data_IF_294875502463
#
_entry.id   IF_294875502463
#
_cell.length_a   1.000
_cell.length_b   1.000
_cell.length_c   1.000
_cell.angle_alpha   90.00
_cell.angle_beta   90.00
_cell.angle_gamma   90.00
#
_symmetry.space_group_name_H-M   'P 1'
#
loop_
_entity.id
_entity.type
_entity.pdbx_description
1 polymer ?
#
# COMPACT_ATOMS: atom_id res chain seq x y z
N UNK A 1 -6.90 -30.00 -9.39
CA UNK A 1 -7.34 -29.01 -9.26
C UNK A 1 -6.41 -27.75 -8.98
N UNK A 2 -6.53 -26.80 -8.69
CA UNK A 2 -5.39 -25.50 -8.45
C UNK A 2 -5.63 -25.21 -6.95
N UNK A 3 -4.99 -25.64 -5.91
CA UNK A 3 -4.77 -25.05 -4.85
C UNK A 3 -5.61 -23.81 -4.53
N UNK A 4 -6.64 -23.75 -3.63
CA UNK A 4 -7.08 -21.86 -3.14
C UNK A 4 -6.03 -21.11 -2.75
N UNK A 5 -5.04 -21.84 -2.64
CA UNK A 5 -3.80 -20.69 -2.00
C UNK A 5 -3.02 -19.82 -3.25
N UNK A 6 -2.77 -21.40 -4.14
CA UNK A 6 -1.92 -20.58 -5.40
C UNK A 6 -3.03 -19.91 -6.45
N UNK A 7 -4.75 -20.38 -6.37
CA UNK A 7 -5.55 -18.97 -7.00
C UNK A 7 -5.21 -17.80 -6.18
N UNK A 8 -5.70 -17.38 -4.49
CA UNK A 8 -5.80 -16.03 -4.34
C UNK A 8 -3.98 -15.09 -4.45
N UNK A 9 -2.56 -15.91 -4.75
CA UNK A 9 -1.42 -15.57 -4.86
C UNK A 9 -1.54 -15.41 -6.02
N UNK A 10 -2.16 -15.73 -7.00
CA UNK A 10 -2.32 -15.40 -8.87
C UNK A 10 -2.99 -14.04 -8.53
N UNK A 11 -4.16 -13.97 -7.77
CA UNK A 11 -5.11 -12.73 -8.04
C UNK A 11 -4.62 -12.08 -7.43
N UNK A 12 -3.45 -12.10 -6.37
CA UNK A 12 -2.80 -10.30 -5.99
C UNK A 12 -1.93 -10.11 -6.38
N UNK A 13 -1.51 -11.09 -7.46
CA UNK A 13 0.15 -10.68 -8.48
C UNK A 13 -1.49 -9.85 -9.57
N UNK A 14 -1.72 -10.43 -9.85
CA UNK A 14 -2.58 -9.30 -11.06
C UNK A 14 -3.38 -8.45 -10.62
N UNK A 15 -4.06 -8.24 -9.88
CA UNK A 15 -4.56 -7.18 -9.30
C UNK A 15 -3.58 -6.25 -8.92
N UNK A 16 -2.36 -6.54 -8.00
CA UNK A 16 -1.23 -5.33 -7.84
C UNK A 16 -0.79 -4.96 -9.30
N UNK A 17 -0.40 -5.67 -10.00
CA UNK A 17 0.29 -5.58 -11.17
C UNK A 17 -0.49 -4.44 -12.34
N UNK A 18 -1.57 -4.92 -12.35
CA UNK A 18 -2.90 -3.88 -13.02
C UNK A 18 -2.89 -2.61 -12.28
N UNK A 19 -3.38 -2.42 -10.53
CA UNK A 19 -2.93 -1.53 -9.78
C UNK A 19 -1.53 -0.67 -10.31
N UNK A 20 -0.52 -0.86 -10.22
CA UNK A 20 0.50 -0.65 -10.47
C UNK A 20 0.60 0.24 -11.56
N UNK A 21 0.15 -0.61 -12.78
CA UNK A 21 0.51 0.30 -14.18
C UNK A 21 -0.25 1.22 -14.20
N UNK A 22 -2.08 0.99 -13.68
CA UNK A 22 -2.85 2.35 -13.82
C UNK A 22 -2.10 3.58 -13.02
N UNK A 23 -1.69 2.97 -11.90
CA UNK A 23 -0.97 4.02 -10.33
C UNK A 23 0.29 4.80 -11.55
N UNK A 24 1.13 4.05 -12.39
CA UNK A 24 1.77 5.07 -13.01
C UNK A 24 1.25 5.85 -14.19
N UNK A 25 0.46 5.25 -14.78
CA UNK A 25 -0.33 6.10 -15.51
C UNK A 25 -0.56 7.41 -15.35
N UNK A 26 -1.40 7.37 -14.23
CA UNK A 26 -2.17 8.31 -13.36
C UNK A 26 -1.32 9.89 -13.27
N UNK A 27 0.17 8.82 -12.23
CA UNK A 27 1.49 9.67 -11.66
C UNK A 27 1.84 10.70 -12.93
N UNK A 28 2.06 9.93 -13.99
CA UNK A 28 2.84 10.96 -15.23
C UNK A 28 1.74 11.65 -15.60
N UNK A 29 0.39 11.79 -15.36
CA UNK A 29 -0.60 12.75 -16.20
C UNK A 29 0.10 14.76 -15.19
N UNK A 30 0.31 13.80 -13.73
CA UNK A 30 0.49 14.66 -12.49
C UNK A 30 2.11 15.37 -12.50
N UNK A 31 2.37 16.36 -13.12
CA UNK A 31 4.04 17.21 -12.88
C UNK A 31 4.35 17.65 -11.89
N UNK A 32 4.93 16.81 -11.34
CA UNK A 32 5.80 17.47 -10.22
C UNK A 32 5.18 16.66 -8.83
N UNK A 33 5.27 15.62 -8.50
CA UNK A 33 4.05 15.21 -7.17
C UNK A 33 5.44 15.40 -6.09
N UNK A 34 5.21 16.23 -5.09
CA UNK A 34 6.21 16.30 -3.88
C UNK A 34 5.16 16.26 -2.76
N UNK A 35 6.16 16.37 -1.32
CA UNK A 35 5.21 16.26 0.03
C UNK A 35 4.49 17.42 0.03
N UNK A 36 4.86 18.47 -0.30
CA UNK A 36 4.61 20.10 -0.17
C UNK A 36 3.18 20.21 -0.94
N UNK A 37 3.29 19.51 -2.06
CA UNK A 37 2.20 19.81 -3.27
C UNK A 37 0.69 18.82 -2.10
N UNK A 38 1.26 17.58 -1.62
CA UNK A 38 0.46 16.21 -1.08
C UNK A 38 -0.21 17.60 -0.03
N UNK A 39 0.41 18.16 0.76
CA UNK A 39 -0.22 19.13 2.17
C UNK A 39 -0.86 20.18 1.33
N UNK A 40 -0.85 20.86 0.24
CA UNK A 40 -1.10 21.88 -0.04
C UNK A 40 -2.78 21.87 0.10
N UNK A 41 -3.23 22.33 0.84
CA UNK A 41 -5.21 22.91 0.79
C UNK A 41 -5.38 24.13 0.27
N UNK A 42 -5.90 24.43 -0.88
CA UNK A 42 -6.56 25.71 -1.26
C UNK A 42 -8.04 25.99 -0.77
N UNK A 43 -8.11 26.02 0.60
CA UNK A 43 -9.21 26.83 0.98
C UNK A 43 -9.68 27.63 0.32
N UNK A 44 -10.93 27.09 -1.00
CA UNK A 44 -11.90 28.07 -1.41
C UNK A 44 -13.25 28.18 -1.20
N UNK A 45 -14.22 28.65 -0.86
CA UNK A 45 -15.59 28.82 -1.00
C UNK A 45 -16.01 27.96 -1.28
N UNK A 46 -15.89 27.17 -2.53
CA UNK A 46 -15.96 25.75 -3.40
C UNK A 46 -15.53 25.25 -2.88
N UNK A 47 -14.33 25.03 -2.27
CA UNK A 47 -14.09 24.08 -1.68
C UNK A 47 -14.48 23.34 -0.36
N UNK A 48 -15.10 24.15 0.87
CA UNK A 48 -15.16 23.94 1.91
C UNK A 48 -17.00 23.17 1.75
N UNK A 49 -17.86 23.20 0.71
CA UNK A 49 -19.08 22.40 0.86
C UNK A 49 -18.41 20.95 0.43
N UNK A 50 -17.53 20.88 -1.03
CA UNK A 50 -16.89 19.70 -1.36
C UNK A 50 -15.99 18.61 0.01
N UNK A 51 -15.41 19.49 0.48
CA UNK A 51 -14.47 18.86 1.69
C UNK A 51 -15.85 18.22 2.95
N UNK A 52 -16.92 19.07 3.31
CA UNK A 52 -17.48 18.69 3.99
C UNK A 52 -18.63 17.33 3.34
N UNK A 53 -19.14 17.41 2.42
CA UNK A 53 -19.39 16.40 1.50
C UNK A 53 -18.52 15.13 1.83
N UNK A 54 -17.27 15.20 1.35
CA UNK A 54 -16.23 13.93 1.47
C UNK A 54 -16.37 13.71 3.12
N UNK A 55 -16.01 14.29 3.71
CA UNK A 55 -16.20 14.12 5.48
C UNK A 55 -17.12 13.26 5.85
N UNK A 56 -18.55 13.70 5.43
CA UNK A 56 -19.58 12.97 5.30
C UNK A 56 -19.66 11.67 5.01
N UNK A 57 -19.49 11.62 3.68
CA UNK A 57 -19.45 10.40 2.91
C UNK A 57 -18.49 9.56 3.64
N UNK A 58 -17.52 10.04 4.07
CA UNK A 58 -16.09 9.01 4.66
C UNK A 58 -16.76 8.65 5.96
N UNK A 59 -17.52 9.25 6.78
CA UNK A 59 -18.18 9.00 8.13
C UNK A 59 -19.08 8.17 7.89
N UNK A 60 -20.10 8.68 7.09
CA UNK A 60 -21.35 7.37 6.55
C UNK A 60 -20.27 6.06 6.54
N UNK A 61 -19.41 6.09 5.15
CA UNK A 61 -19.20 4.87 5.01
C UNK A 61 -18.45 3.80 6.07
N UNK A 62 -17.75 4.36 6.88
CA UNK A 62 -17.32 3.95 8.31
C UNK A 62 -18.82 3.39 9.45
N UNK A 63 -19.46 3.88 9.44
CA UNK A 63 -20.55 4.16 10.24
C UNK A 63 -21.80 2.68 9.58
N UNK A 64 -21.77 2.77 7.94
CA UNK A 64 -22.66 1.31 7.43
C UNK A 64 -21.61 0.36 7.50
N UNK A 65 -20.32 0.54 7.32
CA UNK A 65 -19.28 -0.31 7.10
C UNK A 65 -19.71 -1.28 8.56
N UNK A 66 -19.51 -0.42 9.21
CA UNK A 66 -19.39 -1.27 11.04
C UNK A 66 -20.68 -1.87 11.36
N UNK A 67 -21.84 -1.08 11.00
CA UNK A 67 -22.90 -1.86 10.89
C UNK A 67 -23.31 -3.38 10.09
N UNK A 68 -22.63 -3.48 9.26
CA UNK A 68 -22.75 -5.13 8.49
C UNK A 68 -21.68 -5.58 8.95
N UNK A 69 -20.50 -5.55 9.83
CA UNK A 69 -20.08 -6.28 10.52
C UNK A 69 -20.63 -7.73 10.96
N UNK A 70 -21.99 -7.89 11.67
CA UNK A 70 -22.51 -9.00 12.07
C UNK A 70 -23.33 -9.34 10.75
N UNK A 71 -23.25 -9.13 9.91
CA UNK A 71 -24.59 -9.82 8.57
C UNK A 71 -23.20 -10.13 7.06
N UNK A 72 -22.44 -9.51 6.86
CA UNK A 72 -21.40 -9.77 6.18
C UNK A 72 -20.05 -10.32 6.48
N UNK A 73 -19.81 -11.67 6.21
CA UNK A 73 -18.11 -11.83 6.93
C UNK A 73 -16.77 -10.71 6.28
N UNK A 74 -17.45 -10.26 4.59
CA UNK A 74 -16.50 -9.61 3.90
C UNK A 74 -16.30 -8.04 5.21
N UNK A 75 -17.20 -7.88 5.22
CA UNK A 75 -17.69 -6.60 6.30
C UNK A 75 -17.02 -7.14 7.67
N UNK A 76 -16.97 -7.82 8.18
CA UNK A 76 -16.76 -8.55 9.64
C UNK A 76 -14.79 -8.32 9.63
N UNK A 77 -14.05 -8.81 8.44
CA UNK A 77 -12.80 -8.99 8.27
C UNK A 77 -12.15 -7.42 7.64
N UNK A 78 -13.17 -6.85 7.03
CA UNK A 78 -12.49 -5.32 6.63
C UNK A 78 -12.56 -4.45 7.42
N UNK A 79 -13.69 -4.54 8.55
CA UNK A 79 -14.24 -3.53 9.67
C UNK A 79 -13.61 -4.05 10.76
N UNK A 80 -13.10 -5.45 10.96
CA UNK A 80 -12.02 -5.71 12.20
C UNK A 80 -11.33 -4.22 12.46
N UNK A 81 -10.98 -3.55 14.06
CA UNK A 81 -10.34 -2.84 14.10
C UNK A 81 -8.66 -2.89 13.49
N UNK A 82 -8.31 -3.95 13.97
CA UNK A 82 -6.84 -4.18 13.55
C UNK A 82 -6.50 -4.21 11.79
N UNK A 83 -7.11 -4.76 11.41
CA UNK A 83 -7.47 -5.02 10.22
C UNK A 83 -7.21 -3.77 9.18
N UNK A 84 -8.76 -3.49 9.80
CA UNK A 84 -8.64 -2.22 9.22
C UNK A 84 -7.52 -1.26 9.42
N UNK A 85 -6.97 -0.64 10.50
CA UNK A 85 -6.15 0.17 10.79
C UNK A 85 -5.04 -0.32 10.19
N UNK A 86 -4.54 -1.50 9.71
CA UNK A 86 -3.56 -2.00 8.71
C UNK A 86 -3.73 -1.53 7.40
N UNK A 87 -4.76 -1.88 6.99
CA UNK A 87 -5.51 -1.58 5.53
C UNK A 87 -5.15 -0.08 5.41
N UNK A 88 -5.91 0.80 6.43
CA UNK A 88 -5.44 2.23 6.43
C UNK A 88 -3.71 2.62 6.00
N UNK A 89 -3.06 1.85 6.63
CA UNK A 89 -1.60 2.56 6.29
C UNK A 89 -0.76 1.21 5.27
N UNK A 90 -1.50 0.63 4.72
CA UNK A 90 -1.27 -0.41 3.56
C UNK A 90 -1.60 0.81 2.68
N UNK A 91 -3.05 1.41 2.92
CA UNK A 91 -3.20 2.67 1.82
C UNK A 91 -2.26 3.85 1.67
N UNK A 92 -2.23 4.77 2.60
CA UNK A 92 -1.38 5.72 3.08
C UNK A 92 0.33 5.56 2.24
N UNK A 93 0.88 3.98 2.54
CA UNK A 93 2.28 3.80 1.84
C UNK A 93 2.03 3.40 0.61
N UNK A 94 1.01 3.47 -0.14
CA UNK A 94 0.39 2.93 -1.97
C UNK A 94 0.35 4.29 -2.15
N UNK A 95 -0.06 5.45 -1.51
CA UNK A 95 -0.55 7.01 -1.46
C UNK A 95 1.15 7.98 -1.55
N UNK A 96 1.52 7.45 -0.62
CA UNK A 96 2.71 7.84 -0.87
C UNK A 96 4.05 7.42 -2.16
N UNK A 97 3.63 6.58 -2.30
CA UNK A 97 4.41 5.79 -3.45
C UNK A 97 4.48 6.75 -4.85
N UNK A 98 2.98 7.28 -5.13
CA UNK A 98 3.17 8.27 -6.31
C UNK A 98 4.23 9.24 -6.15
N UNK A 99 4.94 9.47 -5.25
CA UNK A 99 5.82 10.25 -5.10
C UNK A 99 6.95 10.02 -5.78
N UNK A 100 7.94 8.87 -5.45
CA UNK A 100 8.84 8.12 -6.32
C UNK A 100 8.22 7.87 -7.57
N UNK A 101 7.28 7.21 -7.51
CA UNK A 101 6.95 6.89 -8.82
C UNK A 101 6.82 8.03 -9.87
N UNK A 102 6.03 8.61 -9.45
CA UNK A 102 5.97 10.26 -10.53
C UNK A 102 7.25 10.56 -11.30
N UNK A 103 8.54 10.17 -10.58
CA UNK A 103 10.33 10.66 -10.74
C UNK A 103 10.46 9.48 -11.65
N UNK A 104 10.58 8.07 -11.49
CA UNK A 104 11.16 6.95 -11.71
C UNK A 104 10.15 5.72 -12.54
N UNK A 105 10.85 4.82 -12.90
CA UNK A 105 10.28 4.25 -13.68
C UNK A 105 9.49 3.44 -13.05
N UNK A 106 8.29 2.18 -13.28
CA UNK A 106 7.76 1.25 -12.53
C UNK A 106 8.47 0.41 -11.71
N UNK A 107 8.90 0.01 -12.72
CA UNK A 107 9.74 -1.46 -12.78
C UNK A 107 10.66 -1.26 -11.67
N UNK A 108 11.96 -0.15 -11.32
CA UNK A 108 12.63 0.05 -10.35
C UNK A 108 12.21 0.39 -9.11
N UNK A 109 11.13 1.34 -9.06
CA UNK A 109 10.65 2.34 -7.78
C UNK A 109 9.71 0.47 -7.11
N UNK A 110 9.41 0.02 -7.92
CA UNK A 110 8.27 -1.33 -7.45
C UNK A 110 9.21 -2.37 -6.69
N UNK A 111 10.82 -2.57 -7.36
CA UNK A 111 11.92 -3.41 -7.25
C UNK A 111 12.64 -3.04 -5.99
N UNK A 112 12.41 -1.83 -5.74
CA UNK A 112 13.07 -0.91 -4.51
C UNK A 112 12.50 -0.66 -3.78
N UNK A 113 11.14 -0.52 -3.66
CA UNK A 113 10.02 -0.48 -2.30
C UNK A 113 9.55 -2.22 -1.95
N UNK A 114 9.30 -2.96 -2.87
CA UNK A 114 10.18 -4.48 -2.69
C UNK A 114 10.86 -5.07 -1.64
N UNK A 115 11.90 -4.84 -2.12
CA UNK A 115 13.27 -5.69 -1.24
C UNK A 115 13.65 -4.77 -0.12
N UNK A 116 13.24 -3.24 0.11
CA UNK A 116 13.23 -2.43 1.27
C UNK A 116 12.12 -3.32 2.17
N UNK A 117 10.33 -3.35 1.43
CA UNK A 117 9.55 -3.67 2.13
C UNK A 117 10.51 -5.31 2.75
N UNK A 118 10.58 -6.28 2.15
CA UNK A 118 11.25 -7.66 2.66
C UNK A 118 11.32 -7.25 3.44
N UNK A 119 12.71 -6.93 4.03
CA UNK A 119 13.81 -6.59 4.60
C UNK A 119 12.97 -5.72 6.26
N UNK A 120 12.50 -4.95 5.81
CA UNK A 120 11.43 -4.19 6.72
C UNK A 120 10.64 -4.81 7.43
N UNK A 121 10.03 -5.72 6.95
CA UNK A 121 8.70 -6.46 7.29
C UNK A 121 9.19 -7.86 8.56
N UNK A 122 10.76 -8.06 7.38
CA UNK A 122 11.46 -9.40 8.30
C UNK A 122 12.20 -8.86 9.89
N UNK A 123 12.54 -7.70 9.39
CA UNK A 123 13.21 -7.16 10.60
C UNK A 123 11.99 -6.70 11.79
N UNK A 124 10.76 -6.44 11.45
CA UNK A 124 9.33 -6.41 11.93
C UNK A 124 8.82 -6.96 12.74
N UNK A 125 8.71 -8.28 12.10
CA UNK A 125 8.24 -9.82 12.36
C UNK A 125 8.95 -10.32 12.91
N UNK A 126 10.43 -10.50 12.71
CA UNK A 126 11.05 -10.99 14.32
C UNK A 126 10.94 -10.31 15.57
N UNK A 127 10.79 -8.87 15.63
CA UNK A 127 10.54 -8.25 16.42
C UNK A 127 9.28 -8.32 17.10
N UNK A 128 7.94 -8.16 16.51
CA UNK A 128 6.86 -7.95 17.35
C UNK A 128 6.34 -9.45 17.43
N UNK A 129 6.58 -10.42 16.24
CA UNK A 129 6.38 -11.78 16.53
C UNK A 129 6.83 -12.89 16.94
N UNK A 130 8.35 -12.36 17.46
CA UNK A 130 9.17 -13.52 17.72
C UNK A 130 9.40 -14.57 16.26
N UNK A 131 9.40 -14.01 15.54
CA UNK A 131 9.24 -14.99 14.09
C UNK A 131 10.99 -15.50 14.48
N UNK A 132 10.86 -17.29 13.89
CA UNK A 132 12.22 -17.35 13.63
C UNK A 132 12.62 -18.07 11.98
N UNK A 133 13.67 -17.22 11.78
CA UNK A 133 14.44 -17.10 10.40
C UNK A 133 14.95 -18.41 10.46
N UNK A 134 14.92 -19.31 9.23
CA UNK A 134 16.21 -20.20 8.49
C UNK A 134 17.03 -19.08 8.33
N UNK A 135 18.14 -20.26 8.40
CA UNK A 135 19.82 -19.42 7.68
C UNK A 135 18.78 -19.13 5.92
N UNK A 136 18.81 -19.24 5.27
CA UNK A 136 18.03 -19.80 4.30
C UNK A 136 16.98 -18.34 4.12
N UNK A 137 16.35 -17.92 4.93
CA UNK A 137 15.18 -16.87 4.90
C UNK A 137 16.35 -15.70 4.56
N UNK A 138 17.13 -15.74 6.03
CA UNK A 138 18.18 -14.41 6.43
C UNK A 138 19.50 -14.31 5.18
N UNK A 139 19.73 -15.33 4.19
CA UNK A 139 20.33 -15.32 3.62
C UNK A 139 19.73 -14.48 1.87
N UNK A 140 18.37 -14.89 2.02
CA UNK A 140 17.62 -14.27 1.04
C UNK A 140 17.15 -12.97 1.50
N UNK A 141 17.12 -12.20 2.57
CA UNK A 141 17.22 -10.96 2.85
C UNK A 141 18.41 -10.40 2.35
N UNK A 142 19.63 -10.73 3.10
CA UNK A 142 21.04 -10.34 2.73
C UNK A 142 20.69 -9.92 0.90
N UNK A 143 20.51 -11.21 0.41
CA UNK A 143 20.54 -10.81 -1.27
C UNK A 143 19.66 -9.88 -1.69
N UNK A 144 18.54 -9.38 -1.08
CA UNK A 144 17.53 -8.19 -1.12
C UNK A 144 18.67 -7.10 -1.36
N UNK A 145 19.28 -6.79 0.06
CA UNK A 145 19.79 -6.34 0.58
C UNK A 145 20.63 -5.38 -0.38
N UNK A 146 21.89 -6.67 -0.95
CA UNK A 146 22.48 -6.21 -2.75
C UNK A 146 21.52 -5.82 -3.83
N UNK A 147 20.65 -6.34 -4.06
CA UNK A 147 19.36 -6.23 -4.75
C UNK A 147 18.95 -4.17 -4.94
N UNK A 148 18.61 -3.96 -3.31
CA UNK A 148 18.62 -2.75 -2.95
C UNK A 148 19.50 -1.93 -3.46
N UNK A 149 20.99 -1.95 -3.09
CA UNK A 149 22.06 -1.43 -3.56
C UNK A 149 22.42 -1.32 -5.19
N UNK A 150 22.15 -2.37 -5.96
CA UNK A 150 22.62 -2.16 -7.10
C UNK A 150 21.45 -1.42 -8.22
N UNK A 151 20.21 -1.60 -7.42
CA UNK A 151 18.82 -0.70 -8.03
C UNK A 151 18.98 0.64 -7.83
N UNK A 152 19.32 1.15 -6.42
CA UNK A 152 19.28 2.46 -5.73
C UNK A 152 20.53 3.54 -6.38
N UNK A 153 21.64 2.54 -7.03
CA UNK A 153 23.05 3.60 -7.19
C UNK A 153 22.27 4.19 -8.46
N UNK A 154 21.43 4.35 -9.12
CA UNK A 154 20.67 5.10 -10.25
C UNK A 154 20.31 6.12 -10.14
#
# INVERSE_FOLDING_TARGET
MVDPFWLSVGLVVLVGTIGGVLYKYGTNQIPGITLDKLTQIELSTQTIPYLALLLTSVALFFFAGYGLRDRIFAANYLFYPVIFLGLIMFLLGRFLTGIPLSQRGLGQVTALLTDLGIVTTAFASWIIFKENFSPRTVAGVALGLVAIYLIGEQ
#
